data_IF_719966154125
#
_entry.id   IF_719966154125
#
_cell.length_a   1.000
_cell.length_b   1.000
_cell.length_c   1.000
_cell.angle_alpha   90.00
_cell.angle_beta   90.00
_cell.angle_gamma   90.00
#
_symmetry.space_group_name_H-M   'P 1'
#
loop_
_entity.id
_entity.type
_entity.pdbx_description
1 polymer ?
#
# COMPACT_ATOMS: atom_id res chain seq x y z
N UNK A 1 -7.14 -31.75 -16.00
CA UNK A 1 -6.74 -30.51 -15.52
C UNK A 1 -7.86 -30.05 -13.97
N UNK A 2 -6.84 -30.49 -12.74
CA UNK A 2 -6.82 -30.61 -11.83
C UNK A 2 -7.78 -28.74 -11.29
N UNK A 3 -8.72 -28.87 -10.70
CA UNK A 3 -9.56 -27.47 -10.27
C UNK A 3 -8.73 -27.27 -9.08
N UNK A 4 -7.53 -26.56 -8.41
CA UNK A 4 -7.13 -26.07 -7.71
C UNK A 4 -7.88 -25.39 -6.87
N UNK A 5 -8.58 -25.48 -6.00
CA UNK A 5 -9.68 -25.11 -5.08
C UNK A 5 -8.85 -24.55 -3.80
N UNK A 6 -8.52 -22.98 -3.84
CA UNK A 6 -7.91 -22.50 -3.03
C UNK A 6 -8.18 -21.94 -2.00
N UNK A 7 -9.62 -21.90 -1.90
CA UNK A 7 -10.45 -21.10 -0.85
C UNK A 7 -10.69 -22.13 0.46
N UNK A 8 -9.87 -23.70 0.15
CA UNK A 8 -10.29 -25.00 1.21
C UNK A 8 -9.31 -25.09 2.69
N UNK A 9 -7.80 -23.81 1.51
CA UNK A 9 -6.69 -24.06 2.66
C UNK A 9 -5.81 -22.70 2.63
N UNK A 10 -6.30 -21.75 1.90
CA UNK A 10 -5.32 -20.86 1.92
C UNK A 10 -5.47 -19.40 3.16
N UNK A 11 -4.26 -19.71 3.52
CA UNK A 11 -4.14 -18.54 5.06
C UNK A 11 -3.60 -17.01 4.04
N UNK A 12 -4.39 -16.46 3.60
CA UNK A 12 -3.87 -15.00 3.38
C UNK A 12 -2.45 -14.39 3.84
N UNK A 13 -1.78 -13.87 3.51
CA UNK A 13 -0.27 -13.69 4.41
C UNK A 13 -0.57 -11.95 4.85
N UNK A 14 -0.44 -12.45 5.90
CA UNK A 14 -0.55 -11.15 6.99
C UNK A 14 0.01 -9.51 6.33
N UNK A 15 1.08 -9.88 5.60
CA UNK A 15 1.71 -8.54 5.04
C UNK A 15 1.08 -8.39 3.77
N UNK A 16 0.29 -9.06 3.10
CA UNK A 16 -0.23 -8.50 1.70
C UNK A 16 -0.98 -7.19 1.62
N UNK A 17 -1.77 -6.72 2.58
CA UNK A 17 -2.07 -5.00 3.12
C UNK A 17 -1.02 -3.99 2.80
N UNK A 18 0.12 -4.57 2.83
CA UNK A 18 1.56 -3.51 2.98
C UNK A 18 1.95 -3.72 1.20
N UNK A 19 2.04 -4.77 0.81
CA UNK A 19 1.61 -4.18 -1.07
C UNK A 19 1.05 -3.67 -1.79
N UNK A 20 -0.31 -4.28 -1.33
CA UNK A 20 -1.19 -3.02 -1.50
C UNK A 20 -1.19 -1.48 -1.66
N UNK A 21 -1.24 -1.63 0.04
CA UNK A 21 -0.70 0.53 0.15
C UNK A 21 0.35 0.47 -0.86
N UNK A 22 1.44 0.26 -0.81
CA UNK A 22 2.46 0.56 -2.05
C UNK A 22 2.22 0.64 -3.01
N UNK A 23 1.45 -0.20 -3.99
CA UNK A 23 0.80 -0.16 -5.22
C UNK A 23 -0.20 1.58 -5.20
N UNK A 24 -0.90 1.24 -4.55
CA UNK A 24 -2.18 2.60 -4.05
C UNK A 24 -0.76 3.70 -3.99
N UNK A 25 -0.09 3.75 -2.67
CA UNK A 25 0.58 4.94 -2.85
C UNK A 25 1.70 5.60 -4.16
N UNK A 26 1.95 4.93 -5.18
CA UNK A 26 2.68 5.04 -6.14
C UNK A 26 1.21 4.80 -7.34
N UNK A 27 0.43 5.11 -6.93
CA UNK A 27 -0.94 5.14 -7.99
C UNK A 27 -1.76 6.82 -7.35
N UNK A 28 -1.15 6.84 -6.19
CA UNK A 28 -1.78 8.53 -5.77
C UNK A 28 -0.65 9.39 -5.94
N UNK A 29 0.38 9.19 -5.76
CA UNK A 29 1.80 10.09 -6.00
C UNK A 29 1.58 10.37 -7.82
N UNK A 30 1.42 9.41 -8.57
CA UNK A 30 1.51 9.84 -9.93
C UNK A 30 0.30 10.33 -10.63
N UNK A 31 -1.09 10.34 -9.76
CA UNK A 31 -2.30 10.98 -10.20
C UNK A 31 -2.21 12.50 -9.67
N UNK A 32 -1.46 12.64 -8.43
CA UNK A 32 -1.04 13.85 -8.00
C UNK A 32 -0.11 14.91 -8.95
N UNK A 33 0.84 14.04 -9.07
CA UNK A 33 1.77 14.27 -10.56
C UNK A 33 0.75 15.15 -11.35
N UNK A 34 0.13 13.69 -12.11
CA UNK A 34 -0.88 14.15 -13.30
C UNK A 34 -1.58 15.44 -13.30
N UNK A 35 -2.35 15.52 -12.11
CA UNK A 35 -3.15 16.49 -12.09
C UNK A 35 -2.38 18.11 -11.81
N UNK A 36 -1.30 18.22 -11.58
CA UNK A 36 -0.32 19.41 -11.27
C UNK A 36 -0.06 19.51 -12.88
N UNK A 37 0.70 18.70 -12.91
CA UNK A 37 1.51 19.27 -14.47
C UNK A 37 0.54 18.88 -15.45
N UNK A 38 -0.32 18.51 -16.00
CA UNK A 38 -1.13 18.16 -16.93
C UNK A 38 -2.88 18.70 -16.63
N UNK A 39 -3.06 19.95 -16.26
CA UNK A 39 -4.61 19.57 -15.80
C UNK A 39 -5.34 19.99 -16.55
N UNK A 40 -5.51 20.01 -17.66
CA UNK A 40 -6.26 19.96 -18.47
C UNK A 40 -6.56 19.06 -19.70
N UNK A 41 -5.62 18.04 -19.50
CA UNK A 41 -5.52 16.50 -20.28
C UNK A 41 -6.00 15.14 -19.26
N UNK A 42 -6.67 14.47 -20.41
CA UNK A 42 -6.77 12.97 -19.62
C UNK A 42 -5.19 12.13 -20.43
N UNK A 43 -5.00 11.88 -19.21
CA UNK A 43 -3.41 11.02 -19.52
C UNK A 43 -2.24 12.22 -19.25
N UNK A 44 -1.17 11.14 -19.79
CA UNK A 44 0.33 11.86 -19.44
C UNK A 44 -0.05 12.91 -20.58
N UNK A 45 0.70 14.40 -20.80
CA UNK A 45 1.11 15.27 -21.29
C UNK A 45 2.48 15.21 -21.51
N UNK A 46 3.34 16.06 -22.42
CA UNK A 46 5.25 16.10 -22.77
C UNK A 46 5.52 16.08 -21.55
N UNK A 47 4.95 17.12 -20.30
CA UNK A 47 5.79 17.53 -19.49
C UNK A 47 6.13 16.31 -18.28
N UNK A 48 5.08 15.53 -18.44
CA UNK A 48 5.28 14.06 -17.58
C UNK A 48 6.54 12.86 -18.38
N UNK A 49 6.36 13.37 -19.33
CA UNK A 49 7.09 12.46 -20.43
C UNK A 49 8.92 12.87 -20.97
N UNK A 50 10.13 12.13 -20.46
CA UNK A 50 9.93 11.09 -19.22
C UNK A 50 9.38 11.64 -17.56
N UNK A 51 8.85 11.18 -17.09
CA UNK A 51 8.63 11.19 -15.70
C UNK A 51 9.92 11.72 -14.89
N UNK A 52 10.22 13.02 -14.32
CA UNK A 52 10.92 13.59 -13.21
C UNK A 52 10.94 12.71 -12.19
N UNK A 53 11.99 11.66 -11.82
CA UNK A 53 11.79 11.00 -10.20
C UNK A 53 11.91 12.19 -8.86
N UNK A 54 12.40 13.08 -9.17
CA UNK A 54 12.47 13.91 -7.76
C UNK A 54 10.96 14.89 -7.80
N UNK A 55 10.67 15.16 -8.40
CA UNK A 55 9.18 15.53 -9.01
C UNK A 55 8.02 14.48 -8.19
N UNK A 56 8.57 13.40 -8.81
CA UNK A 56 7.96 12.74 -8.47
C UNK A 56 7.72 12.03 -6.80
N UNK A 57 9.16 11.91 -6.82
CA UNK A 57 9.27 12.08 -5.29
C UNK A 57 8.63 12.80 -3.66
N UNK A 58 8.64 14.52 -4.43
CA UNK A 58 8.02 15.80 -3.36
C UNK A 58 6.30 14.84 -3.87
N UNK A 59 5.88 14.45 -4.91
CA UNK A 59 4.23 13.66 -4.43
C UNK A 59 3.93 12.84 -3.56
N UNK A 60 4.87 11.86 -3.84
CA UNK A 60 5.06 10.75 -3.02
C UNK A 60 5.11 11.04 -1.73
N UNK A 61 6.01 11.82 -1.09
CA UNK A 61 5.91 12.02 0.24
C UNK A 61 4.74 13.03 1.13
N UNK A 62 3.92 13.68 -0.19
CA UNK A 62 2.72 14.09 0.51
C UNK A 62 1.17 13.04 -0.21
N UNK A 63 1.60 11.99 -0.33
CA UNK A 63 0.01 11.12 -0.41
C UNK A 63 0.05 10.91 1.21
N UNK A 64 -1.58 11.21 0.69
CA UNK A 64 -2.49 10.95 2.13
C UNK A 64 -3.70 10.20 1.77
N UNK A 65 -4.10 8.88 2.00
CA UNK A 65 -5.03 8.57 1.70
C UNK A 65 -5.96 7.13 2.94
N UNK A 66 -7.08 7.18 3.26
CA UNK A 66 -7.73 6.14 4.13
C UNK A 66 -7.61 5.10 3.38
N UNK A 67 -7.72 4.10 4.54
CA UNK A 67 -7.30 2.43 4.04
C UNK A 67 -8.45 1.64 5.66
N UNK A 68 -9.45 1.30 5.26
CA UNK A 68 -9.68 0.92 5.79
C UNK A 68 -10.00 2.00 7.13
N UNK A 69 -9.40 1.48 8.60
CA UNK A 69 -10.00 2.39 9.63
C UNK A 69 -8.32 2.52 10.16
N UNK A 70 -7.61 2.78 8.74
CA UNK A 70 -6.07 3.64 8.86
C UNK A 70 -5.89 3.95 8.15
N UNK A 71 -4.88 5.29 8.18
CA UNK A 71 -4.28 6.24 7.08
C UNK A 71 -2.94 5.97 6.37
N UNK A 72 -2.90 5.87 5.62
CA UNK A 72 -1.88 6.01 4.79
C UNK A 72 -1.13 7.31 4.61
N UNK A 73 -0.17 7.57 5.13
CA UNK A 73 0.88 8.76 5.15
C UNK A 73 1.92 8.68 5.26
N UNK A 74 3.13 9.60 5.03
CA UNK A 74 4.24 9.66 5.31
C UNK A 74 4.86 10.56 6.28
N UNK A 75 5.70 10.53 7.59
CA UNK A 75 6.51 11.10 7.80
C UNK A 75 7.43 11.95 7.02
N UNK A 76 8.28 13.29 7.14
CA UNK A 76 9.50 14.03 6.56
C UNK A 76 10.95 12.78 6.49
N UNK A 77 10.60 12.00 6.91
CA UNK A 77 12.05 10.78 6.18
C UNK A 77 11.30 9.83 5.50
N UNK A 78 10.14 9.87 5.31
CA UNK A 78 9.32 8.70 4.24
C UNK A 78 8.73 7.81 5.39
N UNK A 79 9.00 7.39 6.41
CA UNK A 79 8.00 6.35 7.09
C UNK A 79 6.28 6.87 7.76
N UNK A 80 5.97 5.56 7.20
CA UNK A 80 4.23 5.88 7.37
C UNK A 80 4.46 5.09 8.85
N UNK A 81 2.93 5.76 9.63
CA UNK A 81 2.54 5.59 10.92
C UNK A 81 2.97 4.37 11.58
N UNK A 82 3.85 3.64 12.39
CA UNK A 82 3.93 1.91 12.57
C UNK A 82 2.49 2.07 13.78
N UNK A 83 2.18 0.29 13.60
CA UNK A 83 0.79 -0.33 13.98
C UNK A 83 1.54 -1.81 14.53
N UNK A 84 1.39 -1.61 15.76
CA UNK A 84 1.71 -3.32 16.36
C UNK A 84 0.43 -4.27 16.66
N UNK A 85 0.31 -4.79 16.00
CA UNK A 85 -0.29 -6.04 16.58
C UNK A 85 0.11 -7.44 17.98
N UNK A 86 0.31 -6.71 19.10
CA UNK A 86 0.90 -7.73 20.13
C UNK A 86 -0.24 -9.55 20.06
N UNK A 87 1.33 -10.10 20.05
CA UNK A 87 0.35 -11.50 19.85
C UNK A 87 1.24 -12.62 21.09
N UNK A 88 0.20 -13.66 21.53
CA UNK A 88 0.94 -14.36 22.51
C UNK A 88 0.40 -15.74 22.25
N UNK A 89 1.55 -16.54 22.18
CA UNK A 89 1.46 -17.84 21.75
C UNK A 89 1.16 -18.67 22.97
N UNK A 90 -0.05 -19.60 22.96
CA UNK A 90 -0.48 -19.71 24.04
C UNK A 90 -1.33 -21.37 23.89
N UNK A 91 -1.14 -22.24 24.84
CA UNK A 91 -2.07 -23.63 24.56
C UNK A 91 -3.64 -22.89 24.74
N UNK A 92 -4.27 -23.33 23.70
CA UNK A 92 -5.41 -23.07 23.50
C UNK A 92 -6.66 -24.46 23.98
N UNK A 93 -5.87 -25.54 23.82
CA UNK A 93 -6.77 -26.87 24.32
C UNK A 93 -5.79 -28.04 24.58
N UNK A 94 -6.28 -28.94 24.85
CA UNK A 94 -5.10 -30.31 24.64
C UNK A 94 -4.33 -30.96 23.03
N UNK A 95 -2.98 -30.69 23.52
CA UNK A 95 -1.96 -30.07 23.04
C UNK A 95 -2.13 -29.50 21.55
N UNK A 96 -2.94 -28.32 21.63
CA UNK A 96 -2.96 -27.42 20.59
C UNK A 96 -2.43 -26.22 21.14
N UNK A 97 -1.58 -25.56 20.07
CA UNK A 97 -1.18 -24.08 20.55
C UNK A 97 -1.28 -23.38 19.46
N UNK A 98 -1.85 -21.76 19.89
CA UNK A 98 -2.04 -21.14 18.82
C UNK A 98 -1.43 -19.50 19.25
N UNK A 99 -1.36 -18.55 18.22
CA UNK A 99 -0.90 -17.31 18.69
C UNK A 99 -2.21 -16.29 19.17
#
# INVERSE_FOLDING_TARGET
MSKENLADKHKQDVKMAFVMKAIYTMAYGLHSMQKSMCPHSPGLCPKMLPINGSILLQHLFNVSFSWGNDTVAFDVNGDPPGRYDIMNFQKTGQNEYNY
#
